data_IF_292431341117
#
_entry.id   IF_292431341117
#
_cell.length_a   1.000
_cell.length_b   1.000
_cell.length_c   1.000
_cell.angle_alpha   90.00
_cell.angle_beta   90.00
_cell.angle_gamma   90.00
#
_symmetry.space_group_name_H-M   'P 1'
#
loop_
_entity.id
_entity.type
_entity.pdbx_description
1 polymer ?
#
# COMPACT_ATOMS: atom_id res chain seq x y z
N UNK A 1 15.41 12.64 -20.84
CA UNK A 1 15.43 11.03 -20.34
C UNK A 1 15.92 11.64 -18.99
N UNK A 2 14.76 10.62 -18.30
CA UNK A 2 14.38 10.58 -17.06
C UNK A 2 15.46 10.03 -16.03
N UNK A 3 15.85 10.93 -14.88
CA UNK A 3 16.91 10.25 -14.26
C UNK A 3 17.13 9.13 -12.99
N UNK A 4 15.43 8.35 -13.45
CA UNK A 4 14.95 7.78 -12.48
C UNK A 4 15.01 6.08 -12.80
N UNK A 5 15.19 5.44 -12.54
CA UNK A 5 14.72 3.41 -12.87
C UNK A 5 13.36 3.07 -12.36
N UNK A 6 12.87 2.42 -13.20
CA UNK A 6 11.29 1.87 -12.95
C UNK A 6 11.06 0.62 -12.86
N UNK A 7 11.01 -0.17 -11.94
CA UNK A 7 10.74 -1.78 -11.90
C UNK A 7 9.58 -2.31 -11.94
N UNK A 8 9.08 -1.99 -13.13
CA UNK A 8 7.02 -2.67 -13.06
C UNK A 8 7.33 -4.09 -13.17
N UNK A 9 6.48 -4.93 -13.00
CA UNK A 9 5.93 -6.00 -12.65
C UNK A 9 6.93 -7.01 -11.59
N UNK A 10 7.30 -6.24 -10.46
CA UNK A 10 8.39 -6.69 -9.96
C UNK A 10 7.26 -7.16 -7.97
N UNK A 11 7.38 -8.24 -7.49
CA UNK A 11 5.98 -8.39 -6.80
C UNK A 11 7.43 -8.58 -5.54
N UNK A 12 7.01 -7.85 -4.46
CA UNK A 12 7.55 -7.27 -3.35
C UNK A 12 7.70 -8.52 -2.34
N UNK A 13 8.39 -9.22 -1.75
CA UNK A 13 8.20 -10.01 -0.81
C UNK A 13 8.50 -9.49 0.62
N UNK A 14 9.59 -9.01 0.24
CA UNK A 14 10.17 -8.44 2.30
C UNK A 14 10.80 -7.04 1.95
N UNK A 15 10.56 -6.27 3.00
CA UNK A 15 11.62 -4.71 3.47
C UNK A 15 11.82 -5.01 4.81
N UNK A 16 13.19 -4.88 4.69
CA UNK A 16 14.30 -5.37 6.08
C UNK A 16 15.18 -3.83 6.13
N UNK A 17 15.17 -3.19 7.24
CA UNK A 17 16.05 -2.64 7.60
C UNK A 17 17.59 -3.00 8.23
N UNK A 18 18.68 -2.85 7.67
CA UNK A 18 19.97 -3.50 8.10
C UNK A 18 20.62 -2.56 8.60
N UNK A 19 21.16 -1.73 9.87
CA UNK A 19 21.58 -0.50 10.04
C UNK A 19 21.16 0.86 9.52
N UNK A 20 22.45 1.34 8.38
CA UNK A 20 21.84 2.46 8.09
C UNK A 20 20.92 2.12 6.13
N UNK A 21 20.92 0.75 5.73
CA UNK A 21 20.69 0.17 4.96
C UNK A 21 19.19 -0.33 4.87
N UNK A 22 18.44 -0.43 3.89
CA UNK A 22 17.16 -0.90 3.58
C UNK A 22 17.28 -1.70 2.46
N UNK A 23 16.86 -3.05 2.57
CA UNK A 23 16.92 -4.05 1.57
C UNK A 23 15.53 -4.73 1.03
N UNK A 24 15.08 -4.32 -0.07
CA UNK A 24 14.40 -4.86 -0.49
C UNK A 24 14.36 -6.27 -1.32
N UNK A 25 13.41 -7.29 -1.07
CA UNK A 25 13.71 -8.52 -2.00
C UNK A 25 12.08 -8.17 -3.11
N UNK A 26 11.94 -8.97 -3.87
CA UNK A 26 11.20 -9.08 -4.91
C UNK A 26 11.02 -10.11 -5.72
N UNK A 27 10.28 -10.82 -6.61
CA UNK A 27 10.03 -11.43 -7.31
C UNK A 27 10.25 -10.79 -8.87
N UNK A 28 10.90 -10.97 -9.79
CA UNK A 28 10.91 -10.30 -10.88
C UNK A 28 9.54 -11.20 -11.53
N UNK A 29 9.57 -10.71 -13.06
CA UNK A 29 8.22 -10.84 -13.91
C UNK A 29 8.52 -12.41 -14.29
N UNK A 30 9.98 -12.84 -14.16
CA UNK A 30 10.20 -14.45 -14.91
C UNK A 30 10.33 -15.21 -13.40
N UNK A 31 10.14 -14.85 -12.04
CA UNK A 31 10.11 -15.29 -10.75
C UNK A 31 11.33 -15.79 -10.33
N UNK A 32 12.20 -14.73 -10.64
CA UNK A 32 13.64 -14.20 -9.99
C UNK A 32 13.28 -13.75 -8.85
N UNK A 33 14.04 -13.64 -7.98
CA UNK A 33 14.27 -13.60 -6.84
C UNK A 33 15.28 -12.26 -7.02
N UNK A 34 15.04 -10.58 -6.93
CA UNK A 34 15.86 -9.60 -7.17
C UNK A 34 15.75 -8.88 -5.75
N UNK A 35 16.89 -7.97 -5.69
CA UNK A 35 17.05 -7.59 -4.23
C UNK A 35 17.63 -5.93 -4.78
N UNK A 36 17.23 -5.19 -3.83
CA UNK A 36 17.02 -3.31 -4.09
C UNK A 36 17.72 -3.37 -2.52
N UNK A 37 18.61 -2.25 -2.74
CA UNK A 37 19.08 -1.75 -1.74
C UNK A 37 20.09 -0.02 -1.53
N UNK A 38 19.26 1.15 -0.81
CA UNK A 38 19.32 1.87 -0.53
C UNK A 38 19.11 2.84 1.16
N UNK A 39 19.86 3.29 0.89
CA UNK A 39 19.32 4.36 2.56
C UNK A 39 18.08 4.72 3.07
N UNK A 40 17.05 4.65 2.23
CA UNK A 40 15.98 5.40 2.50
C UNK A 40 14.98 4.19 1.89
N UNK A 41 13.59 3.73 2.10
CA UNK A 41 12.54 3.68 1.82
C UNK A 41 10.99 4.25 2.16
N UNK A 42 10.63 4.72 0.91
CA UNK A 42 8.92 5.05 0.91
C UNK A 42 8.30 4.50 0.60
N UNK A 43 7.10 3.95 1.16
CA UNK A 43 6.51 3.11 0.92
C UNK A 43 4.85 3.90 0.41
N UNK A 44 4.36 3.82 -0.68
CA UNK A 44 3.30 4.27 -1.68
C UNK A 44 2.93 3.67 -2.54
N UNK A 45 1.86 2.35 -1.24
CA UNK A 45 1.10 1.58 -2.20
C UNK A 45 -0.51 1.76 -2.76
N UNK A 46 -0.51 2.87 -2.20
CA UNK A 46 -2.20 3.54 -1.94
C UNK A 46 -2.59 3.89 -0.72
N UNK A 47 -3.76 3.98 -0.46
CA UNK A 47 -4.76 4.81 0.57
C UNK A 47 -5.69 3.75 0.93
N UNK A 48 -5.92 3.92 2.15
CA UNK A 48 -7.22 3.26 2.64
C UNK A 48 -8.29 4.01 3.40
N UNK A 49 -9.33 4.17 3.11
CA UNK A 49 -10.75 5.18 4.16
C UNK A 49 -10.30 4.94 5.61
N UNK A 50 -10.58 6.07 6.47
CA UNK A 50 -9.96 6.02 7.62
C UNK A 50 -11.29 6.05 8.38
N UNK A 51 -12.05 5.22 8.98
CA UNK A 51 -12.93 5.06 9.28
C UNK A 51 -13.11 4.31 11.25
N UNK A 52 -11.74 4.35 11.47
CA UNK A 52 -11.45 4.20 13.01
C UNK A 52 -11.70 5.03 13.88
N UNK A 53 -12.28 4.75 15.16
CA UNK A 53 -12.60 5.94 16.00
C UNK A 53 -13.94 6.35 15.99
N UNK A 54 -14.82 6.49 14.79
CA UNK A 54 -16.12 6.72 14.55
C UNK A 54 -17.33 6.59 15.03
N UNK A 55 -17.22 5.19 15.56
CA UNK A 55 -18.15 4.32 16.39
C UNK A 55 -19.47 4.52 15.25
N UNK A 56 -19.10 4.09 13.89
CA UNK A 56 -20.12 4.11 12.74
C UNK A 56 -20.99 2.96 12.90
N UNK A 57 -20.78 1.67 13.78
CA UNK A 57 -21.95 0.93 14.02
C UNK A 57 -22.65 1.49 15.24
N UNK A 58 -22.64 2.23 16.27
CA UNK A 58 -23.52 2.11 17.09
C UNK A 58 -24.39 3.85 16.06
N UNK A 59 -23.57 4.53 14.99
CA UNK A 59 -24.62 5.21 14.66
C UNK A 59 -25.73 4.77 13.39
N UNK A 60 -25.27 3.22 13.65
CA UNK A 60 -26.29 2.70 12.11
C UNK A 60 -25.49 2.73 11.37
N UNK A 61 -24.97 3.18 10.47
CA UNK A 61 -23.69 3.61 9.58
C UNK A 61 -22.92 2.21 8.86
N UNK A 62 -23.11 1.83 7.46
CA UNK A 62 -23.02 0.82 6.70
C UNK A 62 -21.66 1.10 6.35
N UNK A 63 -20.38 0.22 6.57
CA UNK A 63 -19.35 0.28 5.46
C UNK A 63 -19.16 -0.91 4.80
N UNK A 64 -19.13 -0.83 3.72
CA UNK A 64 -18.42 -1.68 2.81
C UNK A 64 -17.32 -2.59 3.06
N UNK A 65 -16.90 -3.16 2.31
CA UNK A 65 -15.76 -4.49 2.34
C UNK A 65 -14.39 -3.94 2.12
N UNK A 66 -14.54 -2.62 1.93
CA UNK A 66 -12.76 -2.24 2.02
C UNK A 66 -12.97 -1.10 2.44
N UNK A 67 -13.67 -0.68 3.84
CA UNK A 67 -14.10 0.18 4.76
C UNK A 67 -14.18 1.39 4.52
N UNK A 68 -15.24 1.38 3.33
CA UNK A 68 -15.66 2.60 2.91
C UNK A 68 -16.92 3.00 3.33
N UNK A 69 -17.22 4.38 3.89
CA UNK A 69 -19.06 4.28 4.28
C UNK A 69 -19.56 4.13 3.03
N UNK A 70 -20.73 3.12 3.09
CA UNK A 70 -21.97 3.35 1.48
C UNK A 70 -22.70 4.17 1.94
N UNK A 71 -22.84 4.38 0.69
CA UNK A 71 -23.64 6.03 0.02
C UNK A 71 -24.11 5.47 -0.92
N UNK A 72 -25.58 6.33 -1.08
CA UNK A 72 -26.22 6.27 -2.40
C UNK A 72 -25.89 6.85 -3.30
N UNK A 73 -26.59 7.56 -4.52
CA UNK A 73 -26.42 8.57 -5.86
C UNK A 73 -26.55 9.92 -5.08
N UNK A 74 -26.64 10.23 -3.91
CA UNK A 74 -27.03 11.42 -3.44
C UNK A 74 -25.62 11.92 -2.24
N UNK A 75 -24.67 10.88 -1.85
CA UNK A 75 -23.82 10.66 -1.00
C UNK A 75 -24.27 10.17 0.62
N UNK A 76 -25.81 9.95 0.33
CA UNK A 76 -26.56 9.23 2.03
C UNK A 76 -26.04 8.29 1.95
N UNK A 77 -25.77 8.24 3.54
CA UNK A 77 -25.44 7.02 4.29
C UNK A 77 -26.37 6.16 4.29
#
# INVERSE_FOLDING_TARGET
KQKFKINASHKVKSVERVGDEVIVKADNKKGEEVEFKGDYCLVSVGRSPYTNGLNAEAAGVKLDDRGRVEVNSHLQT
#
